data_IF_181915365196
#
_entry.id   IF_181915365196
#
_cell.length_a   1.000
_cell.length_b   1.000
_cell.length_c   1.000
_cell.angle_alpha   90.00
_cell.angle_beta   90.00
_cell.angle_gamma   90.00
#
_symmetry.space_group_name_H-M   'P 1'
#
loop_
_entity.id
_entity.type
_entity.pdbx_description
1 polymer ?
#
# COMPACT_ATOMS: atom_id res chain seq x y z
N UNK A 1 -18.18 -1.58 12.87
CA UNK A 1 -17.78 -2.49 12.72
C UNK A 1 -16.40 -2.81 13.43
N UNK A 2 -15.82 -3.65 13.88
CA UNK A 2 -14.74 -3.93 14.00
C UNK A 2 -13.47 -5.01 13.24
N UNK A 3 -12.38 -4.36 13.00
CA UNK A 3 -12.09 -5.48 12.06
C UNK A 3 -10.49 -5.36 12.82
N UNK A 4 -10.24 -7.02 13.58
CA UNK A 4 -8.75 -7.39 13.74
C UNK A 4 -7.71 -8.32 12.76
N UNK A 5 -7.20 -8.43 12.69
CA UNK A 5 -6.18 -8.56 11.90
C UNK A 5 -5.25 -10.04 12.15
N UNK A 6 -5.27 -11.74 11.86
CA UNK A 6 -4.99 -12.52 12.55
C UNK A 6 -4.48 -13.06 10.59
N UNK A 7 -2.76 -12.93 10.35
CA UNK A 7 -1.99 -13.79 9.58
C UNK A 7 -2.17 -14.98 9.39
N UNK A 8 -2.77 -15.47 8.15
CA UNK A 8 -3.23 -16.91 8.24
C UNK A 8 -4.19 -17.49 8.68
N UNK A 9 -5.28 -16.63 8.79
CA UNK A 9 -6.67 -17.30 9.74
C UNK A 9 -7.31 -18.28 8.94
N UNK A 10 -7.75 -19.39 9.96
CA UNK A 10 -8.72 -20.17 8.97
C UNK A 10 -10.04 -20.16 9.79
N UNK A 11 -11.60 -20.67 9.45
CA UNK A 11 -12.21 -21.62 10.42
C UNK A 11 -12.19 -22.02 11.64
N UNK A 12 -12.57 -21.99 12.54
CA UNK A 12 -12.15 -22.48 13.86
C UNK A 12 -11.40 -21.80 14.85
N UNK A 13 -11.45 -22.25 15.62
CA UNK A 13 -10.64 -21.41 17.41
C UNK A 13 -9.20 -21.58 16.94
N UNK A 14 -8.87 -20.11 17.30
CA UNK A 14 -7.84 -19.54 17.11
C UNK A 14 -7.43 -18.48 18.09
N UNK A 15 -6.37 -17.96 18.25
CA UNK A 15 -5.51 -17.29 19.20
C UNK A 15 -5.45 -15.77 18.31
N UNK A 16 -5.89 -14.71 19.14
CA UNK A 16 -5.47 -13.03 18.40
C UNK A 16 -3.88 -12.54 18.70
N UNK A 17 -3.55 -12.45 17.50
CA UNK A 17 -1.76 -11.66 18.03
C UNK A 17 -1.89 -11.01 19.06
N UNK A 18 -0.52 -10.66 20.02
CA UNK A 18 -0.69 -10.15 21.23
C UNK A 18 -1.21 -8.45 21.30
N UNK A 19 -0.64 -7.72 20.02
CA UNK A 19 -1.47 -6.64 19.67
C UNK A 19 -2.60 -6.10 19.70
N UNK A 20 -3.22 -7.56 19.22
CA UNK A 20 -4.98 -7.54 19.07
C UNK A 20 -5.70 -7.81 19.84
N UNK A 21 -5.32 -9.03 20.79
CA UNK A 21 -5.83 -9.06 22.28
C UNK A 21 -6.16 -7.79 23.15
N UNK A 22 -4.74 -7.36 23.44
CA UNK A 22 -4.26 -6.16 23.72
C UNK A 22 -5.69 -5.23 23.52
N UNK A 23 -5.84 -4.52 22.10
CA UNK A 23 -6.48 -3.69 21.53
C UNK A 23 -8.00 -4.78 22.04
N UNK A 24 -8.33 -5.56 21.83
CA UNK A 24 -9.77 -6.16 21.60
C UNK A 24 -10.04 -5.93 23.60
N UNK A 25 -9.35 -6.60 24.27
CA UNK A 25 -9.97 -6.72 25.41
C UNK A 25 -9.55 -5.27 26.16
N UNK A 26 -8.47 -4.87 26.40
CA UNK A 26 -7.68 -3.29 27.17
C UNK A 26 -8.39 -2.18 26.06
N UNK A 27 -8.71 -1.70 25.10
CA UNK A 27 -8.79 -0.64 24.86
C UNK A 27 -10.59 -0.63 24.42
N UNK A 28 -10.75 -2.17 23.75
CA UNK A 28 -12.35 -1.76 23.44
C UNK A 28 -13.33 -2.55 24.37
N UNK A 29 -12.72 -2.97 25.56
CA UNK A 29 -13.23 -3.66 26.76
C UNK A 29 -14.08 -4.77 26.52
N UNK A 30 -13.99 -5.50 24.89
CA UNK A 30 -14.59 -6.59 24.74
C UNK A 30 -14.58 -7.86 25.35
N UNK A 31 -15.88 -8.17 25.80
CA UNK A 31 -16.53 -9.26 26.46
C UNK A 31 -16.66 -11.02 25.22
N UNK A 32 -16.52 -11.67 26.05
CA UNK A 32 -16.99 -12.75 25.70
C UNK A 32 -18.62 -13.14 24.79
N UNK A 33 -18.41 -13.49 23.73
CA UNK A 33 -19.82 -13.62 22.88
C UNK A 33 -19.85 -12.67 22.26
N UNK A 34 -18.79 -11.44 22.45
CA UNK A 34 -19.23 -10.33 21.61
C UNK A 34 -18.33 -10.86 20.12
N UNK A 35 -18.93 -10.31 18.99
CA UNK A 35 -18.69 -10.45 17.79
C UNK A 35 -18.24 -9.18 16.71
N UNK A 36 -17.41 -9.54 15.78
CA UNK A 36 -16.36 -8.59 14.68
C UNK A 36 -15.72 -9.34 13.72
N UNK A 37 -15.39 -8.93 12.73
CA UNK A 37 -15.09 -9.46 11.69
C UNK A 37 -13.23 -9.53 11.79
N UNK A 38 -12.97 -10.57 11.19
CA UNK A 38 -11.25 -10.89 11.15
C UNK A 38 -10.82 -10.56 9.67
N UNK A 39 -9.97 -10.40 9.33
CA UNK A 39 -8.82 -10.63 8.14
C UNK A 39 -7.80 -10.98 8.24
N UNK A 40 -7.43 -12.09 7.17
CA UNK A 40 -6.86 -12.78 7.25
C UNK A 40 -5.69 -12.34 6.21
N UNK A 41 -5.44 -11.04 5.59
CA UNK A 41 -5.14 -10.05 4.53
C UNK A 41 -4.59 -10.44 3.61
N UNK A 42 -5.07 -11.37 3.20
CA UNK A 42 -4.61 -12.55 1.91
C UNK A 42 -6.18 -12.47 0.94
N UNK A 43 -7.17 -11.58 1.37
CA UNK A 43 -8.40 -11.26 0.46
C UNK A 43 -9.65 -12.11 1.18
N UNK A 44 -9.54 -12.25 2.35
CA UNK A 44 -10.81 -13.47 3.12
C UNK A 44 -11.21 -12.85 4.28
N UNK A 45 -12.17 -12.47 4.71
CA UNK A 45 -12.82 -12.11 5.73
C UNK A 45 -13.65 -13.20 6.21
N UNK A 46 -13.34 -12.87 7.73
CA UNK A 46 -13.81 -14.10 8.58
C UNK A 46 -15.12 -13.35 9.49
N UNK A 47 -16.05 -14.12 10.09
CA UNK A 47 -16.85 -13.54 11.48
C UNK A 47 -16.40 -14.38 12.71
N UNK A 48 -15.97 -13.57 13.77
CA UNK A 48 -16.05 -13.90 14.96
C UNK A 48 -16.25 -13.80 15.84
N UNK A 49 -16.23 -14.68 17.06
CA UNK A 49 -16.79 -14.99 18.55
C UNK A 49 -16.03 -14.92 19.17
N UNK A 50 -15.61 -13.95 20.02
CA UNK A 50 -14.82 -13.86 21.54
C UNK A 50 -14.71 -14.92 22.33
N UNK A 51 -14.35 -16.23 22.52
CA UNK A 51 -14.88 -17.08 23.32
C UNK A 51 -13.67 -17.07 24.60
N UNK A 52 -12.54 -16.64 24.76
CA UNK A 52 -11.72 -15.75 25.94
C UNK A 52 -10.89 -14.59 25.60
N UNK A 53 -11.73 -13.92 26.54
CA UNK A 53 -10.86 -12.17 26.83
C UNK A 53 -9.48 -12.48 27.61
N UNK A 54 -8.68 -12.74 27.20
CA UNK A 54 -7.64 -12.57 27.79
C UNK A 54 -6.48 -11.44 27.32
N UNK A 55 -5.97 -10.63 27.97
CA UNK A 55 -5.42 -9.62 27.50
C UNK A 55 -4.11 -9.67 26.38
N UNK A 56 -3.47 -10.66 26.54
CA UNK A 56 -2.10 -11.10 25.68
C UNK A 56 -2.66 -12.10 25.12
N UNK A 57 -3.61 -13.30 25.05
CA UNK A 57 -3.39 -13.95 24.47
C UNK A 57 -5.38 -14.27 24.17
N UNK A 58 -6.12 -13.60 23.34
CA UNK A 58 -7.36 -13.70 23.58
C UNK A 58 -8.22 -14.63 22.15
N UNK A 59 -8.83 -15.73 22.58
CA UNK A 59 -9.27 -16.84 22.09
C UNK A 59 -10.46 -16.30 21.04
N UNK A 60 -10.75 -16.92 20.37
CA UNK A 60 -11.89 -16.46 19.08
C UNK A 60 -12.02 -17.28 18.54
N UNK A 61 -13.35 -17.58 17.94
CA UNK A 61 -13.73 -18.59 16.95
C UNK A 61 -14.33 -18.09 15.64
N UNK A 62 -13.44 -18.76 14.31
CA UNK A 62 -13.55 -17.99 13.81
C UNK A 62 -14.78 -18.60 12.58
N UNK A 63 -15.75 -18.16 11.70
CA UNK A 63 -16.33 -18.81 11.04
C UNK A 63 -17.23 -18.00 9.53
N UNK A 64 -17.65 -18.83 8.76
CA UNK A 64 -18.31 -17.69 7.73
C UNK A 64 -16.96 -17.11 7.11
N UNK A 65 -16.32 -18.19 6.37
CA UNK A 65 -14.82 -17.25 5.72
C UNK A 65 -15.88 -16.92 3.83
N UNK A 66 -15.51 -15.71 3.97
CA UNK A 66 -15.72 -14.53 2.28
C UNK A 66 -14.56 -13.98 2.02
N UNK A 67 -14.98 -13.97 0.67
CA UNK A 67 -13.95 -13.42 0.07
C UNK A 67 -13.64 -11.66 0.30
N UNK A 68 -13.25 -10.84 0.39
CA UNK A 68 -13.41 -9.54 0.47
C UNK A 68 -13.36 -8.75 -0.95
N UNK A 69 -13.79 -7.24 -0.83
CA UNK A 69 -14.62 -6.59 -1.73
C UNK A 69 -13.10 -5.97 -2.85
N UNK A 70 -12.30 -6.26 -2.30
CA UNK A 70 -11.12 -5.27 -2.68
C UNK A 70 -9.90 -5.65 -3.32
N UNK A 71 -10.37 -6.28 -4.38
CA UNK A 71 -9.13 -6.86 -5.85
C UNK A 71 -10.24 -6.13 -7.00
N UNK A 72 -9.37 -5.58 -7.42
CA UNK A 72 -9.93 -4.72 -8.91
C UNK A 72 -9.63 -5.38 -9.98
N UNK A 73 -8.77 -6.60 -10.12
CA UNK A 73 -8.37 -7.26 -11.07
C UNK A 73 -6.94 -7.11 -11.83
N UNK A 74 -6.16 -5.65 -11.13
CA UNK A 74 -5.26 -5.91 -11.97
C UNK A 74 -4.40 -5.16 -10.69
N UNK A 75 -2.63 -4.92 -11.21
CA UNK A 75 -1.66 -5.34 -9.92
C UNK A 75 -1.04 -3.64 -9.62
N UNK A 76 -1.71 -3.06 -8.91
CA UNK A 76 -0.70 -1.39 -9.29
C UNK A 76 0.12 -1.24 -7.80
N UNK A 77 1.14 -1.04 -8.22
CA UNK A 77 2.48 -0.72 -7.54
C UNK A 77 2.86 0.97 -8.03
N UNK A 78 2.91 1.27 -6.31
CA UNK A 78 4.07 3.04 -6.71
C UNK A 78 5.40 2.15 -5.96
N UNK A 79 6.36 2.66 -6.86
CA UNK A 79 8.06 3.22 -6.59
C UNK A 79 7.74 4.17 -5.77
N UNK A 80 8.56 4.66 -4.65
CA UNK A 80 8.58 5.59 -4.19
C UNK A 80 10.48 6.29 -3.69
N UNK A 81 10.42 7.29 -3.46
CA UNK A 81 11.86 6.92 -2.66
C UNK A 81 11.07 8.30 -1.22
N UNK A 82 11.73 6.85 -0.35
CA UNK A 82 10.91 8.06 1.39
C UNK A 82 11.44 9.06 1.23
N UNK A 83 10.67 9.84 1.74
CA UNK A 83 11.01 11.57 1.78
C UNK A 83 11.03 11.81 3.35
N UNK A 84 12.16 12.93 3.67
CA UNK A 84 12.83 13.02 4.36
C UNK A 84 12.33 12.76 6.05
N UNK A 85 11.03 13.22 5.77
CA UNK A 85 10.24 13.15 7.58
C UNK A 85 9.61 11.70 7.04
N UNK A 86 9.91 10.84 8.09
CA UNK A 86 8.62 9.35 8.16
C UNK A 86 7.48 9.49 7.58
N UNK A 87 6.99 10.22 8.84
CA UNK A 87 5.49 10.97 8.71
C UNK A 87 4.49 10.95 7.53
N UNK A 88 5.09 11.22 6.61
CA UNK A 88 5.27 11.74 4.92
C UNK A 88 4.76 10.16 4.15
N UNK A 89 5.63 9.91 4.50
CA UNK A 89 5.77 8.30 3.58
C UNK A 89 5.05 7.49 4.48
N UNK A 90 4.70 7.89 5.54
CA UNK A 90 3.55 6.89 6.39
C UNK A 90 2.50 7.46 6.06
N UNK A 91 1.82 8.46 5.86
CA UNK A 91 1.06 9.11 5.31
C UNK A 91 0.11 8.38 3.91
N UNK A 92 1.47 8.86 3.00
CA UNK A 92 1.31 8.19 2.04
C UNK A 92 0.73 6.62 1.90
N UNK A 93 1.88 5.51 2.44
CA UNK A 93 1.25 4.17 2.79
C UNK A 93 -0.43 4.24 3.36
N UNK A 94 -0.21 4.71 4.25
CA UNK A 94 -2.05 5.05 4.78
C UNK A 94 -2.95 4.95 4.01
N UNK A 95 -2.62 6.41 3.28
CA UNK A 95 -3.73 6.73 2.09
C UNK A 95 -3.75 6.16 1.02
N UNK A 96 -2.79 5.41 0.25
CA UNK A 96 -2.66 4.29 -0.97
C UNK A 96 -3.26 2.83 -0.23
N UNK A 97 -3.12 2.80 1.18
CA UNK A 97 -3.97 1.64 1.31
C UNK A 97 -5.61 1.45 1.88
N UNK A 98 -5.90 2.75 1.94
CA UNK A 98 -7.21 3.06 2.03
C UNK A 98 -8.09 3.31 -0.16
N UNK A 99 -6.80 3.74 -0.64
CA UNK A 99 -7.59 3.72 -2.07
C UNK A 99 -7.64 3.05 -2.51
N UNK A 100 -6.96 1.54 -2.69
CA UNK A 100 -6.11 0.22 -2.77
C UNK A 100 -5.32 -0.19 -3.85
N UNK A 101 -3.77 -0.23 -3.25
CA UNK A 101 -3.01 -0.74 -3.55
C UNK A 101 -2.16 -2.13 -3.44
N UNK A 102 -1.65 -2.70 -4.16
CA UNK A 102 -0.88 -4.10 -4.34
C UNK A 102 0.13 -3.87 -3.22
N UNK A 103 1.24 -3.05 -3.88
CA UNK A 103 2.57 -3.13 -3.58
C UNK A 103 3.25 -1.86 -3.60
N UNK A 104 4.15 -1.07 -2.73
CA UNK A 104 5.20 -0.31 -2.27
C UNK A 104 6.58 -0.72 -2.54
N UNK A 105 7.42 -0.22 -3.16
CA UNK A 105 8.70 -0.34 -3.68
C UNK A 105 9.70 0.99 -2.85
N UNK A 106 10.43 0.65 -2.58
CA UNK A 106 11.34 1.30 -1.77
C UNK A 106 12.43 1.77 -2.56
N UNK A 107 12.75 2.52 -2.97
CA UNK A 107 14.45 3.37 -3.65
C UNK A 107 14.81 4.68 -3.44
N UNK A 108 16.06 4.16 -3.24
CA UNK A 108 17.03 5.37 -3.06
C UNK A 108 17.92 6.04 -4.21
N UNK A 109 17.59 7.13 -4.89
CA UNK A 109 17.77 8.34 -5.71
C UNK A 109 18.80 8.68 -5.61
N UNK A 110 19.54 9.52 -6.93
CA UNK A 110 20.25 10.41 -6.62
C UNK A 110 20.30 11.51 -5.30
N UNK A 111 19.34 12.29 -5.50
CA UNK A 111 18.57 13.54 -4.76
C UNK A 111 17.78 12.90 -2.85
N UNK A 112 18.12 11.90 -3.18
CA UNK A 112 17.15 10.96 -1.50
C UNK A 112 18.02 11.37 -0.83
N UNK A 113 18.05 12.21 0.34
CA UNK A 113 18.31 12.74 1.72
C UNK A 113 18.12 11.45 2.41
N UNK A 114 16.99 10.71 2.72
CA UNK A 114 17.10 9.70 3.37
C UNK A 114 17.35 8.22 3.03
N UNK A 115 18.24 7.32 3.32
CA UNK A 115 19.01 6.43 2.44
C UNK A 115 18.55 5.10 3.58
N UNK A 116 17.73 4.74 4.65
CA UNK A 116 17.53 4.08 5.41
C UNK A 116 15.62 4.21 5.61
N UNK A 117 14.83 2.94 5.51
CA UNK A 117 13.57 2.72 5.49
C UNK A 117 13.43 2.23 7.08
N UNK A 118 11.88 2.03 7.98
CA UNK A 118 11.96 0.90 9.09
C UNK A 118 10.59 0.73 7.83
N UNK A 119 10.91 -0.55 7.16
CA UNK A 119 9.71 -1.39 6.74
C UNK A 119 8.56 -1.95 7.55
N UNK A 120 9.21 -2.27 8.71
CA UNK A 120 7.96 -2.60 9.56
C UNK A 120 7.48 -2.22 10.57
N UNK A 121 7.96 -0.64 10.42
CA UNK A 121 6.80 0.12 10.91
C UNK A 121 5.79 0.40 9.75
N UNK A 122 6.65 0.61 8.70
CA UNK A 122 5.88 0.92 7.52
C UNK A 122 4.41 -0.30 6.77
N UNK A 123 4.82 -1.34 7.15
CA UNK A 123 3.72 -2.74 7.70
C UNK A 123 2.69 -2.44 8.72
N UNK A 124 3.26 -1.69 9.61
CA UNK A 124 2.25 -1.74 10.96
C UNK A 124 1.02 -0.40 10.36
N UNK A 125 1.78 0.44 9.57
CA UNK A 125 0.75 1.88 9.37
C UNK A 125 -0.13 1.11 8.36
N UNK A 126 0.26 0.64 7.40
CA UNK A 126 -0.66 -0.66 6.10
C UNK A 126 -1.80 -1.41 6.99
N UNK A 127 -1.60 -2.18 7.94
CA UNK A 127 -1.88 -3.03 8.67
C UNK A 127 -3.41 -1.92 9.17
N UNK A 128 -2.97 -1.30 10.25
CA UNK A 128 -3.61 -0.23 10.75
C UNK A 128 -4.96 0.31 9.65
N UNK A 129 -4.02 1.28 8.57
CA UNK A 129 -4.89 1.20 7.48
C UNK A 129 -5.56 0.53 7.01
N UNK A 130 -5.40 -0.76 6.45
CA UNK A 130 -6.60 -2.11 5.64
C UNK A 130 -7.36 -2.25 6.91
N UNK A 131 -7.07 -2.34 8.35
CA UNK A 131 -8.18 -2.40 9.57
C UNK A 131 -9.29 -1.45 9.33
N UNK A 132 -8.88 -0.17 9.28
CA UNK A 132 -9.81 0.83 9.25
C UNK A 132 -10.45 0.89 8.16
N UNK A 133 -10.24 1.09 6.91
CA UNK A 133 -11.04 0.96 5.49
C UNK A 133 -11.40 -0.13 5.48
N UNK A 134 -11.70 -1.33 6.09
CA UNK A 134 -12.23 -2.70 6.27
C UNK A 134 -11.69 -3.31 4.93
N UNK A 135 -10.96 -3.55 4.63
CA UNK A 135 -10.07 -4.35 3.29
C UNK A 135 -9.62 -5.58 3.89
N UNK A 136 -9.69 -6.58 3.00
CA UNK A 136 -9.43 -8.18 3.24
C UNK A 136 -7.90 -8.91 2.68
N UNK A 137 -7.39 -7.32 1.90
CA UNK A 137 -6.01 -7.65 1.20
C UNK A 137 -5.47 -6.46 1.69
N UNK A 138 -3.52 -6.97 2.58
CA UNK A 138 -2.88 -6.50 2.98
C UNK A 138 -1.71 -5.91 2.16
N UNK A 139 -1.33 -4.80 1.56
CA UNK A 139 -0.52 -4.43 0.54
C UNK A 139 0.87 -4.51 0.98
N UNK A 140 1.68 -4.87 0.51
CA UNK A 140 2.96 -5.41 0.50
C UNK A 140 4.22 -3.92 0.52
N UNK A 141 5.19 -3.90 1.34
CA UNK A 141 6.10 -3.16 1.33
C UNK A 141 7.25 -3.74 1.26
N UNK A 142 8.11 -3.33 -0.02
CA UNK A 142 9.42 -3.77 -0.28
C UNK A 142 10.46 -3.45 0.38
N UNK A 143 11.66 -3.90 0.90
CA UNK A 143 12.85 -3.18 1.41
C UNK A 143 13.48 -1.89 0.07
N UNK A 144 13.81 -1.04 0.98
CA UNK A 144 14.79 0.27 0.30
C UNK A 144 15.59 -0.58 -0.28
N UNK A 145 16.25 -0.31 -1.85
CA UNK A 145 16.84 -0.43 -3.03
C UNK A 145 17.50 0.64 -3.78
N UNK A 146 18.90 0.35 -4.54
CA UNK A 146 19.03 1.32 -5.32
C UNK A 146 18.31 1.72 -6.20
N UNK A 147 17.78 2.83 -7.24
CA UNK A 147 17.21 3.40 -8.18
C UNK A 147 17.70 1.95 -9.34
N UNK A 148 19.17 2.33 -9.25
CA UNK A 148 19.50 1.62 -11.02
C UNK A 148 19.21 -0.12 -10.79
N UNK A 149 19.13 -0.62 -9.31
CA UNK A 149 18.27 -2.31 -9.23
C UNK A 149 16.77 -2.39 -9.61
N UNK A 150 15.84 -1.34 -8.87
CA UNK A 150 14.71 -1.27 -9.13
C UNK A 150 14.47 -1.19 -10.35
N UNK A 151 14.45 -0.12 -11.26
CA UNK A 151 14.57 -0.26 -12.86
C UNK A 151 14.84 -1.09 -13.27
N UNK A 152 15.56 -2.23 -13.24
CA UNK A 152 15.99 -3.42 -13.72
C UNK A 152 15.05 -4.53 -13.24
N UNK A 153 14.42 -4.24 -12.56
CA UNK A 153 13.86 -5.61 -12.48
C UNK A 153 12.44 -5.61 -12.98
N UNK A 154 11.83 -7.11 -13.22
CA UNK A 154 10.93 -7.53 -14.05
C UNK A 154 9.57 -7.21 -13.42
N UNK A 155 8.79 -6.14 -14.68
CA UNK A 155 7.52 -6.01 -14.01
C UNK A 155 6.43 -6.27 -15.41
N UNK A 156 5.17 -7.01 -15.13
CA UNK A 156 4.26 -7.46 -16.18
C UNK A 156 3.31 -6.33 -16.21
N UNK A 157 3.55 -5.33 -17.04
CA UNK A 157 2.20 -3.91 -17.50
C UNK A 157 3.42 -2.96 -17.81
N UNK A 158 2.25 -1.84 -17.72
CA UNK A 158 2.57 -0.56 -17.78
C UNK A 158 3.92 0.02 -16.68
N UNK A 159 4.78 0.79 -17.32
CA UNK A 159 5.94 1.29 -16.40
C UNK A 159 5.72 2.75 -16.70
N UNK A 160 5.68 3.67 -15.47
CA UNK A 160 5.57 4.94 -15.39
C UNK A 160 6.98 5.84 -14.84
N UNK A 161 7.22 6.76 -14.94
CA UNK A 161 8.07 7.84 -14.30
C UNK A 161 7.79 9.24 -13.84
N UNK A 162 6.94 9.67 -13.14
CA UNK A 162 6.53 11.24 -12.75
C UNK A 162 7.70 12.18 -12.38
N UNK A 163 7.79 12.74 -13.73
CA UNK A 163 9.23 14.11 -13.54
C UNK A 163 8.14 15.20 -14.46
N UNK A 164 8.94 16.13 -13.72
CA UNK A 164 8.90 17.75 -13.74
C UNK A 164 9.71 18.11 -14.53
N UNK A 165 9.30 18.11 -15.95
CA UNK A 165 10.01 18.76 -16.72
C UNK A 165 9.19 19.08 -18.34
N UNK A 166 9.93 20.82 -18.85
CA UNK A 166 8.89 21.08 -19.94
C UNK A 166 8.38 20.71 -21.11
N UNK A 167 9.27 19.50 -21.79
CA UNK A 167 8.42 18.75 -22.46
C UNK A 167 8.28 17.39 -22.35
N UNK A 168 7.88 17.16 -20.85
CA UNK A 168 6.87 15.71 -20.34
C UNK A 168 5.25 16.68 -20.14
N UNK A 169 4.21 16.85 -21.32
CA UNK A 169 3.32 17.07 -21.30
C UNK A 169 2.24 15.99 -21.40
N UNK A 170 2.08 14.66 -21.57
CA UNK A 170 1.58 13.77 -21.35
C UNK A 170 0.93 13.25 -19.98
N UNK A 171 0.04 13.77 -19.37
CA UNK A 171 -0.63 12.63 -18.64
C UNK A 171 -0.74 11.30 -17.73
N UNK A 172 -0.74 11.14 -16.91
CA UNK A 172 -0.45 9.91 -16.63
C UNK A 172 -2.00 8.91 -16.48
N UNK A 173 -2.91 10.23 -16.97
CA UNK A 173 -4.65 9.80 -16.99
C UNK A 173 -4.69 9.22 -18.24
N UNK A 174 -3.68 9.90 -19.28
CA UNK A 174 -4.10 9.65 -20.97
C UNK A 174 -3.08 8.56 -21.38
N UNK A 175 -2.09 8.68 -20.94
CA UNK A 175 -0.86 7.44 -20.90
C UNK A 175 -1.51 5.88 -20.25
N UNK A 176 -2.32 5.80 -19.32
CA UNK A 176 -2.86 4.30 -18.65
C UNK A 176 -3.73 3.84 -19.30
N UNK A 177 -3.54 2.76 -19.45
CA UNK A 177 -4.29 1.63 -20.14
C UNK A 177 -5.16 0.95 -18.77
N UNK A 178 -7.05 1.25 -19.02
CA UNK A 178 -7.69 1.08 -18.15
C UNK A 178 -7.78 -0.88 -18.31
N UNK A 179 -7.28 -1.58 -16.86
CA UNK A 179 -7.50 -2.44 -16.42
C UNK A 179 -6.04 -3.52 -16.56
N UNK A 180 -4.80 -3.02 -17.11
CA UNK A 180 -3.52 -3.54 -16.84
C UNK A 180 -2.85 -3.32 -16.21
N UNK A 181 -2.05 -4.00 -15.32
CA UNK A 181 -1.13 -3.88 -14.58
C UNK A 181 0.01 -2.38 -14.63
N UNK A 182 0.19 -1.71 -13.42
CA UNK A 182 0.48 -0.24 -13.60
C UNK A 182 2.09 -0.50 -12.25
N UNK A 183 3.05 0.08 -12.86
CA UNK A 183 3.93 0.67 -11.56
C UNK A 183 4.54 2.16 -12.01
N UNK A 184 4.09 2.69 -11.27
CA UNK A 184 4.54 4.39 -11.38
C UNK A 184 5.86 4.65 -10.18
N UNK A 185 6.82 5.11 -10.79
CA UNK A 185 8.18 5.98 -9.92
C UNK A 185 8.07 7.17 -9.49
N UNK A 186 7.84 7.55 -8.26
CA UNK A 186 7.91 8.51 -7.78
C UNK A 186 9.13 9.15 -6.55
N UNK A 187 9.98 10.29 -7.49
CA UNK A 187 11.16 10.61 -7.10
C UNK A 187 10.75 11.48 -5.58
N UNK A 188 11.82 11.65 -5.04
CA UNK A 188 11.90 12.62 -4.16
C UNK A 188 11.76 13.85 -4.03
N UNK A 189 12.06 14.86 -2.74
CA UNK A 189 11.59 16.25 -3.05
C UNK A 189 12.79 16.95 -3.55
N UNK A 190 14.08 16.47 -4.41
CA UNK A 190 14.82 16.73 -5.24
C UNK A 190 14.26 16.60 -6.54
N UNK A 191 13.35 15.34 -7.24
CA UNK A 191 13.53 14.63 -8.17
C UNK A 191 14.63 14.13 -8.77
N UNK A 192 14.38 13.40 -9.84
CA UNK A 192 14.97 12.43 -10.46
C UNK A 192 16.35 13.44 -11.24
N UNK A 193 17.58 12.88 -11.27
CA UNK A 193 18.52 13.45 -12.27
C UNK A 193 17.95 12.97 -13.49
N UNK A 194 18.42 13.38 -14.57
CA UNK A 194 18.55 13.20 -15.93
C UNK A 194 18.97 11.91 -16.21
N UNK A 195 19.58 11.87 -15.84
CA UNK A 195 20.52 10.32 -15.97
C UNK A 195 19.55 9.21 -15.39
N UNK A 196 18.75 9.46 -14.25
CA UNK A 196 17.96 8.37 -13.55
C UNK A 196 16.67 8.23 -14.77
N UNK A 197 16.30 9.34 -15.44
CA UNK A 197 15.45 9.49 -16.11
C UNK A 197 15.79 8.55 -17.44
N UNK A 198 16.55 8.79 -18.46
CA UNK A 198 16.91 8.26 -19.08
C UNK A 198 17.65 6.52 -18.99
N UNK A 199 17.94 6.19 -17.67
CA UNK A 199 18.06 4.82 -17.39
C UNK A 199 16.73 3.92 -17.30
N UNK A 200 15.70 4.80 -17.08
CA UNK A 200 14.29 4.13 -16.67
C UNK A 200 13.38 4.23 -17.74
N UNK A 201 13.60 4.93 -18.82
CA UNK A 201 13.09 4.93 -20.47
C UNK A 201 13.79 3.78 -21.10
N UNK A 202 14.89 3.47 -20.78
CA UNK A 202 15.54 2.16 -21.32
C UNK A 202 15.24 1.45 -21.05
N UNK A 203 15.31 1.36 -19.77
CA UNK A 203 14.12 -0.09 -19.17
C UNK A 203 12.70 0.13 -19.13
N UNK A 204 11.76 0.69 -19.75
CA UNK A 204 10.64 0.35 -20.43
C UNK A 204 9.82 1.51 -19.69
N UNK A 205 10.64 2.45 -18.72
CA UNK A 205 9.73 3.19 -17.94
C UNK A 205 9.27 4.57 -19.46
N UNK A 206 7.86 4.69 -19.30
CA UNK A 206 7.06 6.31 -19.80
C UNK A 206 7.15 7.23 -18.94
N UNK A 207 7.59 8.29 -19.20
CA UNK A 207 7.46 9.70 -18.58
C UNK A 207 6.08 10.33 -18.43
N UNK A 208 5.76 10.49 -17.45
CA UNK A 208 4.62 11.40 -17.43
C UNK A 208 4.41 12.70 -16.40
N UNK A 209 3.16 13.10 -16.52
CA UNK A 209 3.10 14.39 -15.94
C UNK A 209 1.64 13.46 -14.98
N UNK A 210 1.77 14.74 -13.88
CA UNK A 210 0.71 14.76 -12.50
C UNK A 210 0.00 15.48 -12.85
N UNK A 211 -0.25 16.49 -13.97
CA UNK A 211 -0.86 17.53 -13.68
C UNK A 211 0.28 18.81 -13.60
N UNK A 212 -0.47 20.31 -13.39
CA UNK A 212 -0.11 21.54 -14.06
C UNK A 212 0.46 21.55 -12.61
N UNK A 213 0.52 21.35 -11.46
CA UNK A 213 0.40 21.72 -9.99
C UNK A 213 1.79 21.22 -9.32
N UNK A 214 2.77 21.77 -8.86
CA UNK A 214 4.18 21.19 -8.23
C UNK A 214 3.39 20.49 -7.19
N UNK A 215 3.86 18.90 -7.02
CA UNK A 215 2.88 18.59 -5.83
C UNK A 215 4.35 17.69 -5.26
N UNK A 216 4.51 17.53 -3.70
CA UNK A 216 5.49 16.98 -3.15
C UNK A 216 5.47 15.51 -3.31
N UNK A 217 6.14 14.79 -2.76
CA UNK A 217 6.62 13.37 -3.13
C UNK A 217 5.45 12.57 -2.82
N UNK A 218 5.23 12.89 -1.66
CA UNK A 218 3.66 12.20 -0.74
C UNK A 218 2.72 12.45 -1.67
N UNK A 219 2.55 13.66 -2.16
CA UNK A 219 0.82 13.99 -2.64
C UNK A 219 1.17 13.43 -3.84
N UNK A 220 2.07 13.31 -4.83
CA UNK A 220 2.77 13.04 -6.09
C UNK A 220 2.09 11.31 -6.46
N UNK A 221 2.47 10.48 -5.37
CA UNK A 221 2.07 9.31 -4.61
C UNK A 221 0.87 9.00 -4.65
N UNK A 222 0.08 9.80 -4.00
CA UNK A 222 -1.27 9.44 -4.01
C UNK A 222 -1.98 9.54 -5.26
N UNK A 223 -1.31 11.02 -5.39
CA UNK A 223 -2.34 11.50 -7.24
C UNK A 223 -2.31 10.28 -8.12
N UNK A 224 -1.11 9.61 -8.27
CA UNK A 224 -0.42 8.33 -9.05
C UNK A 224 -1.51 7.17 -8.82
N UNK A 225 -1.92 7.36 -7.49
CA UNK A 225 -1.81 5.91 -7.04
C UNK A 225 -4.05 6.13 -7.19
N UNK A 226 -4.12 7.27 -6.98
CA UNK A 226 -5.98 7.70 -7.19
C UNK A 226 -6.08 7.70 -8.47
N UNK A 227 -5.22 7.94 -9.41
CA UNK A 227 -5.59 8.30 -11.08
C UNK A 227 -5.63 6.93 -11.54
N UNK A 228 -4.74 6.36 -11.30
CA UNK A 228 -5.78 4.61 -11.64
C UNK A 228 -6.16 3.90 -11.27
N UNK A 229 -6.82 4.22 -10.18
CA UNK A 229 -8.16 3.40 -9.51
C UNK A 229 -9.04 4.14 -9.99
N UNK A 230 -9.05 5.31 -10.16
CA UNK A 230 -10.32 6.14 -10.39
C UNK A 230 -10.38 5.69 -12.59
N UNK A 231 -9.54 5.63 -12.97
CA UNK A 231 -9.65 4.91 -14.24
C UNK A 231 -10.61 3.48 -14.25
N UNK A 232 -10.05 2.88 -13.34
CA UNK A 232 -10.63 1.41 -13.79
C UNK A 232 -12.01 1.48 -13.24
N UNK A 233 -12.46 2.24 -12.14
CA UNK A 233 -13.73 2.53 -11.48
C UNK A 233 -14.78 3.33 -12.68
N UNK A 234 -14.00 4.55 -13.48
CA UNK A 234 -15.13 4.94 -14.76
C UNK A 234 -16.00 3.96 -15.92
N UNK A 235 -16.58 4.26 -15.63
CA UNK A 235 -17.83 3.60 -16.96
C UNK A 235 -17.04 3.80 -18.35
#
# INVERSE_FOLDING_TARGET
MNVFYIPNAKEGLTTLPEDESKHCVKVLRMTEGERFCVTNGEGFLFDAELVEALPKRATVNLSNQRKGYDHWGFNLEIAIAPTKLNERTEWFLEKATEIGIDKVRLFTSYHSERRAANVERFQKVMVAAMKQSIKSRLPKVEDLVPFDKLVKQPFEGQKFIAWIDDDVKDCLCDLYKKGENALVLIGPEGDFSPEEVALAKENGFVPCSLGEARLRTETAAIVACHTIQLINQMK
#
